data_IF_016545407439
#
_entry.id   IF_016545407439
#
_cell.length_a   1.000
_cell.length_b   1.000
_cell.length_c   1.000
_cell.angle_alpha   90.00
_cell.angle_beta   90.00
_cell.angle_gamma   90.00
#
_symmetry.space_group_name_H-M   'P 1'
#
loop_
_entity.id
_entity.type
_entity.pdbx_description
1 polymer ?
#
# COMPACT_ATOMS: atom_id res chain seq x y z
N UNK A 1 8.63 -27.17 45.12
CA UNK A 1 9.93 -26.36 45.46
C UNK A 1 11.27 -26.64 44.96
N UNK A 2 11.69 -28.13 45.18
CA UNK A 2 13.39 -28.35 44.35
C UNK A 2 13.09 -28.09 43.39
N UNK A 3 12.20 -28.45 42.34
CA UNK A 3 12.09 -27.90 40.95
C UNK A 3 12.34 -26.72 40.52
N UNK A 4 11.84 -25.53 41.46
CA UNK A 4 11.68 -24.44 40.93
C UNK A 4 13.02 -23.65 41.63
N UNK A 5 13.94 -24.00 42.84
CA UNK A 5 15.43 -23.84 43.09
C UNK A 5 16.43 -24.51 41.94
N UNK A 6 15.95 -25.69 41.21
CA UNK A 6 17.07 -26.23 40.17
C UNK A 6 17.19 -24.82 39.16
N UNK A 7 15.27 -25.03 38.55
CA UNK A 7 15.74 -23.67 37.32
C UNK A 7 16.23 -22.36 37.85
N UNK A 8 16.10 -21.79 38.98
CA UNK A 8 17.12 -20.55 39.50
C UNK A 8 18.08 -20.94 39.37
N UNK A 9 18.78 -21.82 39.57
CA UNK A 9 20.04 -22.03 39.57
C UNK A 9 20.58 -22.18 38.37
N UNK A 10 19.77 -22.45 37.36
CA UNK A 10 20.65 -22.63 35.81
C UNK A 10 20.24 -21.48 34.93
N UNK A 11 18.95 -20.56 35.46
CA UNK A 11 19.24 -18.71 35.08
C UNK A 11 20.51 -17.61 35.24
N UNK A 12 20.50 -18.35 36.80
CA UNK A 12 21.88 -17.62 37.30
C UNK A 12 23.59 -18.26 36.33
N UNK A 13 23.23 -19.01 35.95
CA UNK A 13 24.36 -19.66 35.25
C UNK A 13 24.24 -19.19 33.89
N UNK A 14 23.33 -19.31 33.43
CA UNK A 14 23.44 -19.11 32.07
C UNK A 14 23.62 -17.47 32.04
N UNK A 15 23.39 -16.70 32.55
CA UNK A 15 23.58 -15.03 32.77
C UNK A 15 25.25 -14.06 32.64
N UNK A 16 26.26 -15.88 33.40
CA UNK A 16 27.37 -15.81 33.55
C UNK A 16 28.26 -16.33 32.77
N UNK A 17 27.97 -16.70 31.81
CA UNK A 17 28.26 -17.33 30.71
C UNK A 17 28.85 -16.50 29.53
N UNK A 18 29.87 -16.48 29.28
CA UNK A 18 29.72 -15.07 27.62
C UNK A 18 28.97 -15.59 26.71
N UNK A 19 27.95 -14.79 25.82
CA UNK A 19 27.52 -15.39 24.83
C UNK A 19 28.41 -14.79 23.68
N UNK A 20 29.50 -15.91 23.28
CA UNK A 20 30.25 -15.55 21.98
C UNK A 20 29.47 -15.97 21.05
N UNK A 21 28.87 -14.82 20.16
CA UNK A 21 28.04 -14.62 18.54
C UNK A 21 27.44 -13.43 18.85
N UNK A 22 27.65 -12.30 18.64
CA UNK A 22 27.14 -11.29 17.74
C UNK A 22 26.09 -10.97 18.34
N UNK A 23 26.19 -9.41 18.97
CA UNK A 23 25.16 -7.95 19.24
C UNK A 23 26.38 -6.73 19.55
N UNK A 24 26.29 -6.33 18.79
CA UNK A 24 27.23 -4.78 19.07
C UNK A 24 25.80 -3.94 19.99
N UNK A 25 26.99 -2.80 20.84
CA UNK A 25 26.52 -2.68 21.91
C UNK A 25 26.10 -1.29 21.55
N UNK A 26 24.36 -0.82 21.97
CA UNK A 26 24.16 0.71 21.79
C UNK A 26 24.73 1.26 23.32
N UNK A 27 25.80 2.10 22.93
CA UNK A 27 26.49 2.61 23.69
C UNK A 27 25.40 4.41 24.06
N UNK A 28 25.02 4.28 24.74
CA UNK A 28 24.49 6.19 25.57
C UNK A 28 25.83 6.73 25.02
N UNK A 29 25.22 8.03 24.44
CA UNK A 29 25.29 9.28 25.03
C UNK A 29 27.34 10.17 24.64
N UNK A 30 27.68 10.09 23.70
CA UNK A 30 28.98 10.81 23.39
C UNK A 30 28.84 12.27 22.97
N UNK A 31 28.94 12.97 23.66
CA UNK A 31 28.98 14.58 23.27
C UNK A 31 30.20 15.01 22.30
N UNK A 32 29.60 14.54 20.82
CA UNK A 32 30.70 14.92 19.83
C UNK A 32 31.17 16.49 19.82
N UNK A 33 32.22 16.55 20.25
CA UNK A 33 32.81 18.14 19.47
C UNK A 33 33.88 17.49 18.61
N UNK A 34 32.94 18.29 17.28
CA UNK A 34 33.80 17.45 16.25
C UNK A 34 34.61 18.52 15.69
N UNK A 35 35.86 18.77 15.63
CA UNK A 35 36.83 19.83 15.00
C UNK A 35 36.88 19.48 13.68
N UNK A 36 36.55 21.06 13.28
CA UNK A 36 36.55 21.24 11.72
C UNK A 36 37.60 21.09 10.84
N UNK A 37 38.16 19.59 10.49
CA UNK A 37 39.07 19.55 9.36
C UNK A 37 38.75 19.72 8.39
N UNK A 38 39.13 20.77 7.66
CA UNK A 38 39.46 21.20 5.96
C UNK A 38 40.52 19.74 5.00
N UNK A 39 39.33 19.47 4.53
CA UNK A 39 40.39 18.50 3.66
C UNK A 39 40.34 19.25 2.57
N UNK A 40 41.25 18.56 1.46
CA UNK A 40 41.70 19.57 0.56
C UNK A 40 40.77 18.36 -0.85
N UNK A 41 39.84 18.05 -1.07
CA UNK A 41 39.37 17.24 -1.14
C UNK A 41 39.78 17.66 -3.09
N UNK A 42 40.18 16.52 -4.19
CA UNK A 42 40.16 17.06 -5.14
C UNK A 42 38.56 17.15 -6.46
N UNK A 43 38.82 18.58 -6.97
CA UNK A 43 37.64 18.60 -6.96
C UNK A 43 36.80 17.64 -7.77
N UNK A 44 37.29 16.84 -8.83
CA UNK A 44 36.90 15.59 -9.62
C UNK A 44 35.69 15.02 -8.91
N UNK A 45 36.11 14.67 -7.54
CA UNK A 45 35.26 13.66 -6.63
C UNK A 45 33.92 14.49 -6.38
N UNK A 46 33.88 15.78 -6.26
CA UNK A 46 32.81 16.41 -5.94
C UNK A 46 32.16 16.82 -7.45
N UNK A 47 32.42 16.18 -8.40
CA UNK A 47 31.30 16.12 -10.03
C UNK A 47 31.41 15.09 -10.55
N UNK A 48 31.05 13.75 -10.23
CA UNK A 48 30.59 12.85 -10.93
C UNK A 48 29.80 11.69 -9.83
N UNK A 49 28.50 11.39 -9.43
CA UNK A 49 27.42 11.40 -10.52
C UNK A 49 27.30 9.23 -10.79
N UNK A 50 25.84 9.01 -9.88
CA UNK A 50 25.30 8.04 -10.23
C UNK A 50 26.11 7.00 -9.70
N UNK A 51 25.91 5.91 -8.68
CA UNK A 51 26.36 4.41 -8.80
C UNK A 51 25.15 3.94 -9.49
N UNK A 52 25.49 3.58 -10.46
CA UNK A 52 24.66 2.50 -11.55
C UNK A 52 25.11 1.20 -11.33
N UNK A 53 24.12 0.65 -10.91
CA UNK A 53 23.77 -0.87 -10.39
C UNK A 53 24.31 -1.58 -11.76
N UNK A 54 24.81 -2.89 -11.48
CA UNK A 54 24.97 -3.39 -12.59
C UNK A 54 23.94 -4.15 -13.05
N UNK A 55 23.22 -3.83 -14.40
CA UNK A 55 22.04 -3.78 -14.82
C UNK A 55 22.15 -5.29 -15.76
N UNK A 56 21.81 -5.83 -14.70
CA UNK A 56 21.79 -7.42 -16.10
C UNK A 56 21.04 -7.61 -17.29
N UNK A 57 21.15 -7.93 -18.08
CA UNK A 57 20.73 -8.04 -19.53
C UNK A 57 19.27 -8.43 -19.10
N UNK A 58 17.87 -7.92 -19.28
CA UNK A 58 16.33 -8.25 -18.97
C UNK A 58 16.46 -9.22 -19.91
N UNK A 59 16.50 -10.78 -20.36
CA UNK A 59 15.77 -11.08 -21.51
C UNK A 59 14.56 -10.73 -21.38
N UNK A 60 14.33 -10.37 -22.64
CA UNK A 60 13.32 -10.11 -23.68
C UNK A 60 12.42 -11.49 -23.36
N UNK A 61 11.21 -11.38 -22.26
CA UNK A 61 10.31 -12.58 -22.02
C UNK A 61 9.74 -12.21 -23.63
N UNK A 62 10.05 -13.42 -24.52
CA UNK A 62 9.07 -13.87 -25.60
C UNK A 62 8.30 -14.62 -25.87
N UNK A 63 7.10 -14.43 -26.17
CA UNK A 63 6.20 -15.24 -26.15
C UNK A 63 6.52 -16.85 -26.52
N UNK A 64 6.50 -18.00 -26.26
CA UNK A 64 6.81 -18.72 -26.82
C UNK A 64 5.87 -19.74 -27.86
N UNK A 65 6.91 -19.35 -29.45
CA UNK A 65 6.21 -19.76 -30.71
C UNK A 65 5.01 -21.12 -30.33
N UNK A 66 4.31 -21.58 -31.37
CA UNK A 66 3.29 -21.83 -31.30
C UNK A 66 3.95 -23.56 -31.49
N UNK A 67 5.07 -23.62 -32.32
CA UNK A 67 6.15 -24.81 -32.30
C UNK A 67 7.33 -25.37 -31.07
N UNK A 68 7.31 -24.37 -30.32
CA UNK A 68 7.91 -24.46 -28.69
C UNK A 68 6.99 -24.80 -28.37
N UNK A 69 5.39 -24.17 -27.80
CA UNK A 69 4.64 -25.18 -27.24
C UNK A 69 4.20 -26.58 -27.74
N UNK A 70 4.85 -27.00 -28.77
CA UNK A 70 3.90 -28.35 -29.29
C UNK A 70 5.02 -29.31 -29.04
N UNK A 71 6.05 -28.69 -29.06
CA UNK A 71 7.72 -29.50 -28.48
C UNK A 71 8.21 -29.53 -27.24
N UNK A 72 7.10 -28.57 -26.39
CA UNK A 72 6.67 -28.99 -24.63
C UNK A 72 6.87 -30.36 -24.15
N UNK A 73 7.06 -29.94 -22.99
CA UNK A 73 6.94 -31.52 -22.15
C UNK A 73 5.51 -31.21 -21.27
N UNK A 74 4.82 -29.92 -21.69
CA UNK A 74 3.51 -30.45 -20.99
C UNK A 74 2.56 -30.87 -21.43
N UNK A 75 1.64 -31.21 -20.32
CA UNK A 75 0.62 -31.89 -20.62
C UNK A 75 -0.25 -31.74 -22.02
N UNK A 76 -0.96 -32.40 -23.08
CA UNK A 76 -1.99 -32.27 -23.92
C UNK A 76 -2.82 -30.87 -23.43
N UNK A 77 -3.82 -30.79 -22.70
CA UNK A 77 -4.45 -30.10 -22.09
C UNK A 77 -4.19 -28.56 -21.56
N UNK A 78 -2.79 -28.50 -21.18
CA UNK A 78 -1.80 -27.09 -21.33
C UNK A 78 -1.62 -26.59 -22.16
N UNK A 79 -1.17 -27.62 -23.13
CA UNK A 79 -0.23 -27.11 -24.77
C UNK A 79 -1.79 -26.85 -25.53
N UNK A 80 -3.23 -27.11 -25.29
CA UNK A 80 -4.00 -26.86 -26.03
C UNK A 80 -4.63 -25.17 -25.52
N UNK A 81 -4.51 -25.38 -24.35
CA UNK A 81 -5.05 -24.06 -23.27
C UNK A 81 -4.11 -22.93 -23.66
N UNK A 82 -2.62 -23.07 -24.15
CA UNK A 82 -1.63 -22.06 -24.15
C UNK A 82 -1.38 -21.58 -25.81
N UNK A 83 -2.08 -22.73 -27.09
CA UNK A 83 -2.67 -22.33 -27.96
C UNK A 83 -3.92 -21.75 -28.42
N UNK A 84 -5.06 -21.77 -27.33
CA UNK A 84 -6.21 -21.24 -27.45
C UNK A 84 -6.30 -20.07 -26.92
N UNK A 85 -5.28 -19.52 -25.99
CA UNK A 85 -5.02 -18.12 -25.10
C UNK A 85 -3.24 -18.49 -24.83
N UNK A 86 -3.13 -17.70 -25.80
CA UNK A 86 -1.75 -17.21 -25.48
C UNK A 86 -1.58 -15.80 -24.40
N UNK A 87 -0.62 -16.65 -23.57
CA UNK A 87 -0.37 -15.41 -22.68
C UNK A 87 -0.09 -14.08 -22.84
N UNK A 88 -0.89 -13.21 -22.95
CA UNK A 88 -0.75 -11.75 -23.01
C UNK A 88 0.48 -10.92 -22.46
N UNK A 89 1.79 -10.81 -22.78
CA UNK A 89 3.07 -10.23 -22.64
C UNK A 89 2.77 -8.81 -22.24
N UNK A 90 3.05 -8.67 -21.03
CA UNK A 90 2.88 -7.72 -20.57
C UNK A 90 4.26 -7.13 -21.21
N UNK A 91 4.30 -5.83 -22.01
CA UNK A 91 5.34 -5.58 -22.38
C UNK A 91 5.47 -4.53 -21.55
N UNK A 92 6.67 -4.71 -20.17
CA UNK A 92 7.39 -3.92 -19.48
C UNK A 92 8.00 -2.30 -20.36
N UNK A 93 8.13 -1.77 -20.82
CA UNK A 93 8.20 -0.57 -21.47
C UNK A 93 9.90 -0.56 -21.31
N UNK A 94 10.48 -1.31 -21.96
CA UNK A 94 12.16 -1.45 -21.77
C UNK A 94 12.20 0.18 -22.37
N UNK A 95 12.81 0.95 -21.20
CA UNK A 95 13.52 1.86 -21.65
C UNK A 95 13.46 3.38 -20.94
N UNK A 96 11.86 3.22 -20.42
CA UNK A 96 10.99 4.13 -19.44
C UNK A 96 11.61 3.72 -18.51
N UNK A 97 12.47 4.96 -16.87
CA UNK A 97 12.61 4.57 -16.14
C UNK A 97 11.17 4.43 -15.30
N UNK A 98 10.84 3.28 -14.99
CA UNK A 98 9.29 2.88 -14.14
C UNK A 98 8.96 4.11 -13.08
N UNK A 99 9.88 5.08 -12.42
CA UNK A 99 9.59 5.97 -11.73
C UNK A 99 9.14 7.70 -12.97
N UNK A 100 8.25 7.61 -13.01
CA UNK A 100 6.91 8.90 -13.59
C UNK A 100 8.30 10.13 -12.86
N UNK A 101 8.44 11.06 -13.66
CA UNK A 101 8.80 12.19 -13.71
C UNK A 101 8.26 12.75 -11.52
N UNK A 102 7.25 13.06 -11.22
CA UNK A 102 6.13 13.00 -10.32
C UNK A 102 6.86 12.00 -9.22
N UNK A 103 6.88 10.94 -9.54
CA UNK A 103 7.68 10.42 -8.39
C UNK A 103 9.04 10.40 -7.86
N UNK A 104 9.71 11.26 -9.20
CA UNK A 104 11.83 11.57 -9.13
C UNK A 104 11.36 12.74 -8.07
N UNK A 105 10.42 13.89 -8.67
CA UNK A 105 9.89 14.85 -8.03
C UNK A 105 10.08 14.83 -6.89
N UNK A 106 8.46 14.01 -6.37
CA UNK A 106 8.37 13.90 -4.86
C UNK A 106 9.90 13.42 -3.99
N UNK A 107 10.31 12.28 -4.69
CA UNK A 107 11.44 11.75 -3.94
C UNK A 107 12.91 12.95 -3.62
N UNK A 108 13.06 14.01 -5.04
CA UNK A 108 13.92 14.50 -4.56
C UNK A 108 13.62 15.42 -3.68
N UNK A 109 12.06 16.16 -3.88
CA UNK A 109 11.79 17.20 -2.79
C UNK A 109 12.03 16.75 -1.13
N UNK A 110 11.43 15.45 -1.15
CA UNK A 110 11.69 14.32 -0.05
C UNK A 110 12.76 14.81 0.61
N UNK A 111 14.13 14.23 -0.36
CA UNK A 111 15.70 14.37 0.44
C UNK A 111 16.07 15.74 0.40
N UNK A 112 15.53 16.69 -0.31
CA UNK A 112 15.71 17.64 0.28
C UNK A 112 16.70 18.41 -1.05
N UNK A 113 16.86 17.74 -1.89
CA UNK A 113 17.99 17.68 -3.00
C UNK A 113 17.21 18.74 -4.11
N UNK A 114 17.15 20.01 -3.88
CA UNK A 114 17.02 21.11 -4.98
C UNK A 114 18.48 21.37 -5.79
N UNK A 115 18.34 20.98 -6.96
CA UNK A 115 19.16 21.47 -8.24
C UNK A 115 18.31 22.46 -8.80
N UNK A 116 19.51 23.28 -8.74
CA UNK A 116 18.84 24.75 -9.36
C UNK A 116 19.04 24.68 -10.71
N UNK A 117 18.03 24.49 -11.43
CA UNK A 117 17.75 25.45 -12.95
C UNK A 117 16.52 26.42 -12.39
N UNK A 118 17.22 27.19 -13.39
CA UNK A 118 16.21 28.14 -13.73
C UNK A 118 15.00 27.98 -14.58
N UNK A 119 13.97 27.72 -14.57
CA UNK A 119 12.61 27.39 -15.46
C UNK A 119 12.04 28.95 -14.83
N UNK A 120 11.78 29.51 -16.13
CA UNK A 120 10.97 30.83 -16.38
C UNK A 120 9.25 30.13 -17.05
N UNK A 121 8.65 29.80 -16.28
CA UNK A 121 7.14 29.24 -16.41
C UNK A 121 6.74 29.75 -15.37
N UNK A 122 5.55 30.68 -15.53
CA UNK A 122 4.27 31.15 -14.67
C UNK A 122 2.96 29.79 -14.79
N UNK A 123 3.65 28.69 -14.11
CA UNK A 123 2.70 27.88 -13.72
C UNK A 123 2.11 28.16 -12.31
N UNK A 124 0.47 29.14 -12.58
CA UNK A 124 -0.27 29.24 -11.49
C UNK A 124 -0.82 28.34 -11.03
N UNK A 125 0.06 27.88 -9.17
CA UNK A 125 0.23 27.23 -8.81
C UNK A 125 -1.99 27.36 -8.34
N UNK A 126 -2.48 26.71 -8.66
CA UNK A 126 -3.72 26.63 -8.03
C UNK A 126 -3.22 24.86 -6.84
N UNK A 127 -2.73 25.82 -5.80
CA UNK A 127 -2.98 24.37 -4.74
C UNK A 127 -4.40 24.59 -4.72
N UNK A 128 -4.59 23.32 -5.16
CA UNK A 128 -6.22 23.03 -4.75
C UNK A 128 -5.73 21.80 -3.27
N UNK A 129 -5.89 22.30 -2.19
CA UNK A 129 -5.85 21.74 -1.21
C UNK A 129 -7.01 20.77 -1.02
N UNK A 130 -6.96 19.20 -1.24
CA UNK A 130 -7.83 18.43 -1.28
C UNK A 130 -8.23 18.58 0.44
N UNK A 131 -9.48 19.07 0.43
CA UNK A 131 -10.12 19.15 1.69
C UNK A 131 -10.72 17.94 2.30
N UNK A 132 -10.48 18.02 3.90
CA UNK A 132 -11.03 17.00 4.69
C UNK A 132 -12.48 16.78 3.99
N UNK A 133 -13.13 17.86 4.02
CA UNK A 133 -14.30 18.02 4.08
C UNK A 133 -14.73 16.83 2.49
N UNK A 134 -14.06 17.08 1.38
CA UNK A 134 -14.12 16.21 0.61
C UNK A 134 -13.94 14.84 0.30
N UNK A 135 -13.20 14.43 0.72
CA UNK A 135 -12.18 13.53 1.04
C UNK A 135 -13.40 12.67 2.38
N UNK A 136 -13.90 13.32 3.56
CA UNK A 136 -15.01 12.90 4.27
C UNK A 136 -16.34 12.50 3.09
N UNK A 137 -16.75 13.54 2.23
CA UNK A 137 -18.00 13.21 1.19
C UNK A 137 -17.70 12.18 0.35
N UNK A 138 -16.37 11.81 -0.32
CA UNK A 138 -16.74 10.30 -1.08
C UNK A 138 -16.20 9.39 -0.11
N UNK A 139 -15.81 9.54 0.82
CA UNK A 139 -15.62 8.07 1.58
C UNK A 139 -16.82 7.94 2.04
N UNK A 140 -17.96 8.74 2.44
CA UNK A 140 -19.15 8.17 2.81
C UNK A 140 -19.96 7.75 1.47
N UNK A 141 -19.82 8.58 0.49
CA UNK A 141 -21.16 7.95 -0.57
C UNK A 141 -20.37 6.94 -1.31
N UNK A 142 -18.70 6.74 -1.21
CA UNK A 142 -18.44 5.14 -1.61
C UNK A 142 -18.99 3.94 -0.64
N UNK A 143 -18.79 4.76 0.45
CA UNK A 143 -19.35 3.54 1.68
C UNK A 143 -20.99 3.48 1.50
N UNK A 144 -21.97 4.45 1.77
CA UNK A 144 -23.45 4.18 1.31
C UNK A 144 -23.36 3.50 -0.46
N UNK A 145 -22.60 3.85 -1.05
CA UNK A 145 -22.85 3.17 -2.00
C UNK A 145 -22.71 0.95 -1.80
N UNK A 146 -21.34 1.15 -1.95
CA UNK A 146 -21.39 -0.46 -1.00
C UNK A 146 -22.26 -1.28 -0.41
N UNK A 147 -22.42 -0.42 0.82
CA UNK A 147 -23.67 -0.92 1.65
C UNK A 147 -25.33 -1.36 0.87
N UNK A 148 -25.09 -0.36 -0.01
CA UNK A 148 -26.88 -0.50 -1.38
C UNK A 148 -26.34 -1.38 -2.22
N UNK A 149 -25.28 -1.66 -2.75
CA UNK A 149 -24.91 -2.69 -3.78
C UNK A 149 -24.96 -3.90 -3.04
N UNK A 150 -24.51 -4.48 -2.03
CA UNK A 150 -24.73 -5.23 -0.99
C UNK A 150 -25.77 -5.75 -0.46
N UNK A 151 -26.84 -5.08 -0.54
CA UNK A 151 -28.20 -5.34 0.06
C UNK A 151 -28.62 -5.10 0.98
N UNK A 152 -27.13 -4.35 1.71
CA UNK A 152 -27.77 -4.07 3.51
C UNK A 152 -28.42 -2.88 3.77
N UNK A 153 -28.59 -1.90 2.78
CA UNK A 153 -29.44 -1.16 2.49
C UNK A 153 -30.24 -1.47 2.01
N UNK A 154 -30.62 -2.63 1.66
CA UNK A 154 -31.95 -3.02 0.87
C UNK A 154 -33.29 -1.79 1.23
N UNK A 155 -33.35 -1.01 -0.14
CA UNK A 155 -34.91 -0.18 -0.11
C UNK A 155 -35.71 -0.91 -0.33
N UNK A 156 -35.85 -1.53 0.40
CA UNK A 156 -37.22 -3.20 0.25
C UNK A 156 -38.09 -2.51 1.16
N UNK A 157 -39.47 -2.45 0.37
CA UNK A 157 -40.22 -2.31 1.09
C UNK A 157 -41.07 -3.39 1.58
N UNK A 158 -40.01 -4.15 2.82
CA UNK A 158 -40.42 -4.98 3.64
C UNK A 158 -41.90 -5.06 3.89
N UNK A 159 -42.91 -6.55 3.67
CA UNK A 159 -43.81 -6.49 4.15
C UNK A 159 -43.65 -6.81 5.86
N UNK A 160 -43.94 -5.86 6.54
CA UNK A 160 -43.65 -5.67 7.72
C UNK A 160 -44.90 -5.80 8.38
N UNK A 161 -45.11 -7.18 8.95
CA UNK A 161 -45.78 -8.09 9.62
C UNK A 161 -45.81 -7.45 11.11
N UNK A 162 -45.88 -6.45 11.58
CA UNK A 162 -45.36 -5.62 12.83
C UNK A 162 -47.35 -5.35 12.67
N UNK A 163 -47.32 -5.19 14.72
CA UNK A 163 -48.84 -4.60 15.33
C UNK A 163 -48.59 -3.27 15.54
N UNK A 164 -49.43 -2.60 15.18
CA UNK A 164 -49.21 -0.94 15.55
C UNK A 164 -50.70 -0.72 16.35
N UNK A 165 -50.50 -0.03 17.55
CA UNK A 165 -51.45 0.37 18.01
C UNK A 165 -51.41 2.15 18.62
N UNK A 166 -52.37 2.73 18.55
CA UNK A 166 -51.93 4.59 18.85
C UNK A 166 -53.75 4.63 19.26
N UNK A 167 -53.40 5.49 20.79
CA UNK A 167 -54.77 5.94 21.05
C UNK A 167 -54.85 7.52 20.83
N UNK A 168 -56.39 7.69 20.51
CA UNK A 168 -56.85 9.15 19.61
C UNK A 168 -57.65 9.15 20.81
N UNK A 169 -58.05 10.18 21.79
CA UNK A 169 -58.73 10.76 22.75
C UNK A 169 -59.22 9.55 23.75
N UNK A 170 -60.48 8.60 23.66
CA UNK A 170 -61.05 7.95 24.24
C UNK A 170 -60.88 6.59 23.36
N UNK A 171 -60.28 6.45 22.42
CA UNK A 171 -60.67 5.56 21.48
C UNK A 171 -58.58 5.19 21.36
N UNK A 172 -59.03 3.46 20.97
CA UNK A 172 -57.62 2.56 20.67
C UNK A 172 -57.68 2.32 19.58
N UNK A 173 -56.82 2.53 18.45
CA UNK A 173 -56.21 2.07 17.27
C UNK A 173 -55.58 0.76 16.81
N UNK A 174 -55.77 -0.56 16.61
CA UNK A 174 -54.94 -1.45 16.52
C UNK A 174 -54.81 -2.07 15.43
N UNK A 175 -54.06 -2.41 14.63
CA UNK A 175 -54.30 -3.28 13.18
C UNK A 175 -52.32 -3.61 12.87
N UNK A 176 -52.44 -4.77 11.96
CA UNK A 176 -51.69 -5.46 11.32
C UNK A 176 -50.82 -4.19 10.46
N UNK A 177 -49.73 -3.94 10.35
CA UNK A 177 -48.82 -3.11 8.65
C UNK A 177 -48.43 -4.19 8.03
N UNK A 178 -48.98 -3.68 6.69
CA UNK A 178 -48.71 -4.73 5.73
C UNK A 178 -47.75 -4.67 4.78
N UNK A 179 -47.33 -2.61 4.68
CA UNK A 179 -46.48 -2.22 3.91
C UNK A 179 -45.71 -0.84 4.24
N UNK A 180 -44.99 -0.80 4.41
CA UNK A 180 -44.31 0.81 4.75
C UNK A 180 -43.75 1.74 3.71
N UNK A 181 -44.09 3.11 3.28
CA UNK A 181 -43.54 3.75 2.08
C UNK A 181 -43.34 4.92 2.25
N UNK A 182 -41.57 5.12 2.27
CA UNK A 182 -40.98 6.10 2.63
C UNK A 182 -41.94 7.31 1.27
N UNK A 183 -42.24 8.45 1.94
CA UNK A 183 -42.41 10.12 1.63
C UNK A 183 -41.59 10.88 1.84
N UNK A 184 -41.19 11.56 0.23
CA UNK A 184 -40.12 12.15 0.88
C UNK A 184 -41.02 13.84 1.00
N UNK A 185 -40.24 14.10 1.98
CA UNK A 185 -40.75 15.36 2.25
C UNK A 185 -40.05 17.23 1.61
#
# INVERSE_FOLDING_TARGET
>A
MQKLMKSKAIMDIHNKMPRSGDSMPMGDNVDFSIPNARYNIPDDILSENEMTAPVMPIRNIETPSEDAIKKSRLPDEIKKIMLEHPIAQVQQPIGRNILTNDLIEKASKLMGNKSKEKITEQKQVSNASIDAEYIKNIVKETVKSTIKEMGLLTESTEKSDEFFQFRVGSHIFEGKIQKIKKIKS
#
